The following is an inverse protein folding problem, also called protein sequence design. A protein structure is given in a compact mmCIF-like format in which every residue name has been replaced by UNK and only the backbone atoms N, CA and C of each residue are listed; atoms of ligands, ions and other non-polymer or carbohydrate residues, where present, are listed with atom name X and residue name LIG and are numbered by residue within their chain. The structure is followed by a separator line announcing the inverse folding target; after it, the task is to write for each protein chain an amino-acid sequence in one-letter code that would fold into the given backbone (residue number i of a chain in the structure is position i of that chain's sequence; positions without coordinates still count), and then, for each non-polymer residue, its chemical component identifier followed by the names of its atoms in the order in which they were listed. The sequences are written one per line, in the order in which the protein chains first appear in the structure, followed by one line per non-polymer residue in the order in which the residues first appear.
data_IF_570496870240
#
_entry.id   IF_570496870240
#
_cell.length_a   1.000
_cell.length_b   1.000
_cell.length_c   1.000
_cell.angle_alpha   90.00
_cell.angle_beta   90.00
_cell.angle_gamma   90.00
#
_symmetry.space_group_name_H-M   'P 1'
#
loop_
_entity.id
_entity.type
_entity.pdbx_description
1 polymer ?
#
# COMPACT_ATOMS: atom_id res chain seq x y z
N UNK A 1 -15.93 -11.87 -24.68
CA UNK A 1 -15.02 -11.77 -23.55
C UNK A 1 -14.53 -13.11 -22.85
N UNK A 2 -14.13 -13.25 -22.26
CA UNK A 2 -14.24 -14.56 -21.15
C UNK A 2 -14.49 -14.26 -19.55
N UNK A 3 -15.29 -14.73 -19.12
CA UNK A 3 -16.42 -14.99 -18.06
C UNK A 3 -15.55 -16.01 -17.02
N UNK A 4 -14.93 -15.36 -15.91
CA UNK A 4 -14.52 -16.70 -14.97
C UNK A 4 -15.17 -16.83 -14.39
N UNK A 5 -14.73 -18.15 -14.09
CA UNK A 5 -14.86 -19.27 -12.69
C UNK A 5 -14.74 -18.29 -11.67
N UNK A 6 -15.39 -18.92 -10.17
CA UNK A 6 -15.08 -18.93 -8.96
C UNK A 6 -13.83 -19.40 -8.42
N UNK A 7 -12.97 -20.31 -9.21
CA UNK A 7 -11.96 -21.01 -8.92
C UNK A 7 -10.91 -19.97 -9.33
N UNK A 8 -11.20 -19.32 -10.95
CA UNK A 8 -10.13 -18.51 -10.99
C UNK A 8 -9.98 -17.02 -10.64
N UNK A 9 -11.44 -16.92 -9.55
CA UNK A 9 -11.25 -15.47 -9.07
C UNK A 9 -10.16 -16.03 -7.81
N UNK A 10 -10.53 -16.69 -7.07
CA UNK A 10 -9.55 -17.54 -5.54
C UNK A 10 -8.62 -17.76 -5.93
N UNK A 11 -8.27 -17.85 -6.84
CA UNK A 11 -6.76 -18.81 -7.65
C UNK A 11 -5.57 -17.90 -8.00
N UNK A 12 -6.37 -16.54 -8.27
CA UNK A 12 -5.62 -15.15 -8.53
C UNK A 12 -4.63 -14.79 -7.48
N UNK A 13 -3.58 -14.76 -7.99
CA UNK A 13 -2.54 -13.94 -6.98
C UNK A 13 -2.27 -12.21 -7.56
N UNK A 14 -3.19 -11.95 -7.08
CA UNK A 14 -3.65 -9.84 -7.66
C UNK A 14 -3.20 -9.54 -6.47
N UNK A 15 -2.34 -9.80 -5.31
CA UNK A 15 -1.55 -8.71 -4.23
C UNK A 15 -0.60 -8.40 -4.80
N UNK A 16 -0.23 -7.28 -5.21
CA UNK A 16 1.05 -6.62 -5.47
C UNK A 16 2.17 -6.67 -4.31
N UNK A 17 3.18 -6.55 -4.26
CA UNK A 17 4.09 -6.65 -3.48
C UNK A 17 5.64 -5.78 -3.69
N UNK A 18 5.85 -4.96 -3.02
CA UNK A 18 7.83 -4.65 -3.43
C UNK A 18 8.22 -4.41 -2.19
N UNK A 19 9.76 -4.61 -2.07
CA UNK A 19 10.24 -4.24 -1.02
C UNK A 19 10.79 -2.70 -0.90
N UNK A 20 10.85 -1.90 0.29
CA UNK A 20 11.03 -0.74 -0.08
C UNK A 20 12.35 -0.54 1.04
N UNK A 21 13.52 0.10 0.89
CA UNK A 21 14.33 0.35 1.21
C UNK A 21 13.88 1.09 2.57
N UNK A 22 14.56 1.20 3.95
CA UNK A 22 14.03 2.18 4.84
C UNK A 22 15.42 2.25 5.77
N UNK A 23 16.23 2.86 4.98
CA UNK A 23 17.83 3.60 5.61
C UNK A 23 17.92 3.90 7.30
N UNK A 24 16.78 4.54 7.52
CA UNK A 24 16.29 5.03 9.02
C UNK A 24 16.59 4.21 9.99
N UNK A 25 16.22 2.63 9.43
CA UNK A 25 16.30 1.48 10.60
C UNK A 25 17.39 0.80 9.83
N UNK A 26 17.48 1.02 9.16
CA UNK A 26 19.17 0.27 8.60
C UNK A 26 19.03 -1.04 7.63
N UNK A 27 17.64 -1.52 7.33
CA UNK A 27 17.00 -2.60 6.53
C UNK A 27 15.94 -2.24 5.22
N UNK A 28 14.94 -3.08 5.02
CA UNK A 28 14.09 -3.12 4.15
C UNK A 28 13.30 -3.88 4.54
N UNK A 29 11.77 -3.02 4.22
CA UNK A 29 10.23 -3.32 4.61
C UNK A 29 9.64 -3.80 2.93
N UNK A 30 8.25 -5.29 3.26
CA UNK A 30 8.19 -5.85 2.28
C UNK A 30 6.59 -5.02 2.25
N UNK A 31 6.03 -4.14 1.65
CA UNK A 31 4.81 -3.42 1.05
C UNK A 31 4.45 -4.59 0.27
N UNK A 32 2.52 -4.48 0.41
CA UNK A 32 1.71 -5.17 -0.48
C UNK A 32 0.37 -4.27 -0.55
N UNK A 33 -0.11 -4.64 -1.87
CA UNK A 33 -1.97 -4.21 -1.83
C UNK A 33 -2.53 -5.12 -0.52
N UNK A 34 -3.51 -4.55 -0.21
CA UNK A 34 -4.35 -4.96 1.03
C UNK A 34 -5.54 -5.47 -0.11
N UNK A 35 -5.47 -6.72 0.69
CA UNK A 35 -6.65 -7.47 0.55
C UNK A 35 -8.32 -6.60 0.68
N UNK A 36 -9.37 -6.58 0.24
CA UNK A 36 -10.80 -6.17 0.21
C UNK A 36 -10.74 -6.01 1.65
N UNK A 37 -10.97 -7.87 2.74
CA UNK A 37 -11.33 -6.89 4.33
C UNK A 37 -9.88 -6.04 4.91
N UNK A 38 -8.99 -5.86 4.54
CA UNK A 38 -7.89 -4.98 5.07
C UNK A 38 -8.26 -3.59 4.28
N UNK A 39 -8.27 -3.39 3.56
CA UNK A 39 -8.87 -2.15 2.86
C UNK A 39 -10.31 -1.24 3.73
N UNK A 40 -11.52 -2.73 4.21
CA UNK A 40 -12.79 -2.24 4.57
C UNK A 40 -12.10 -1.54 6.44
N UNK A 41 -11.19 -2.61 7.14
CA UNK A 41 -10.69 -2.76 7.84
C UNK A 41 -9.93 -0.83 8.34
N UNK A 42 -9.12 -0.85 7.07
CA UNK A 42 -8.23 0.37 7.27
C UNK A 42 -8.95 1.29 6.88
N UNK A 43 -10.54 1.50 5.98
CA UNK A 43 -11.59 2.63 5.84
C UNK A 43 -12.32 2.49 7.48
N UNK A 44 -12.47 1.96 7.86
CA UNK A 44 -13.34 1.70 9.06
C UNK A 44 -12.21 1.97 9.91
N UNK A 45 -11.28 2.32 10.33
CA UNK A 45 -10.04 2.96 11.23
C UNK A 45 -9.75 4.26 10.97
N UNK A 46 -10.41 4.92 9.87
CA UNK A 46 -10.61 6.66 9.53
C UNK A 46 -11.65 7.39 10.22
N UNK A 47 -12.49 6.10 10.41
CA UNK A 47 -13.65 7.10 11.18
C UNK A 47 -13.50 7.11 12.52
N UNK A 48 -13.79 8.31 12.93
CA UNK A 48 -14.00 7.95 14.49
C UNK A 48 -15.10 8.55 14.77
N UNK A 49 -16.36 9.17 16.53
CA UNK A 49 -17.30 9.17 16.46
C UNK A 49 -16.74 11.22 16.75
N UNK A 50 -17.16 12.02 16.52
CA UNK A 50 -16.64 12.79 17.96
C UNK A 50 -17.71 13.27 18.54
N UNK A 51 -17.40 14.49 19.71
CA UNK A 51 -18.22 14.95 20.84
C UNK A 51 -19.69 14.74 20.89
N UNK A 52 -20.59 15.17 19.47
CA UNK A 52 -21.59 15.20 18.94
C UNK A 52 -22.38 14.01 18.58
N UNK A 53 -21.32 12.43 18.40
CA UNK A 53 -22.09 11.55 17.90
C UNK A 53 -21.45 11.41 16.27
N UNK A 54 -21.24 12.17 15.48
CA UNK A 54 -21.22 12.42 14.02
C UNK A 54 -20.05 11.63 14.31
N UNK A 55 -19.86 10.96 13.07
CA UNK A 55 -18.86 10.42 12.43
C UNK A 55 -17.96 11.67 11.51
N UNK A 56 -16.89 11.23 11.66
CA UNK A 56 -15.40 12.16 10.78
C UNK A 56 -14.46 11.51 10.57
N UNK A 57 -13.64 11.79 9.75
CA UNK A 57 -12.21 11.72 9.63
C UNK A 57 -11.40 11.57 10.58
N UNK A 58 -11.19 10.46 10.92
CA UNK A 58 -9.78 10.72 12.23
C UNK A 58 -8.15 10.58 11.44
N UNK A 59 -8.15 11.79 11.38
CA UNK A 59 -6.77 12.02 10.50
C UNK A 59 -5.58 12.04 11.73
N UNK A 60 -5.83 11.51 13.10
CA UNK A 60 -4.67 10.62 13.37
C UNK A 60 -3.77 9.71 13.54
N UNK A 61 -2.82 9.52 13.14
CA UNK A 61 -1.87 8.39 12.45
C UNK A 61 -2.21 7.77 11.39
N UNK A 62 -3.20 8.55 10.58
CA UNK A 62 -3.48 7.95 9.06
C UNK A 62 -2.41 7.47 8.46
N UNK A 63 -1.05 7.70 8.02
CA UNK A 63 -0.04 6.94 7.50
C UNK A 63 0.32 5.96 8.22
N UNK A 64 0.36 5.60 9.74
CA UNK A 64 0.78 4.66 10.49
C UNK A 64 -0.26 3.47 9.95
N UNK A 65 -1.67 4.14 10.30
CA UNK A 65 -2.93 2.76 9.90
C UNK A 65 -2.81 2.23 8.27
N UNK A 66 -2.12 3.60 7.15
CA UNK A 66 -2.33 2.58 6.10
C UNK A 66 -0.68 1.76 6.47
N UNK A 67 0.62 2.24 6.67
CA UNK A 67 1.56 0.91 6.91
C UNK A 67 0.90 -0.46 7.46
N UNK A 68 0.70 -0.27 9.18
CA UNK A 68 -0.32 -1.51 9.61
C UNK A 68 -0.90 -2.17 8.77
N UNK A 69 -2.25 -2.25 7.57
CA UNK A 69 -2.65 -2.88 6.75
C UNK A 69 -1.75 -3.13 5.61
N UNK A 70 -0.35 -2.72 5.20
CA UNK A 70 -0.19 -3.46 4.25
C UNK A 70 1.84 -3.72 4.26
N UNK A 71 2.39 -3.72 5.38
CA UNK A 71 3.79 -4.07 5.93
C UNK A 71 3.55 -4.90 6.13
N UNK A 72 4.06 -6.43 5.16
CA UNK A 72 3.59 -7.63 5.72
C UNK A 72 5.74 -8.60 6.08
N UNK A 73 5.29 -9.50 6.19
CA UNK A 73 6.59 -10.65 6.23
C UNK A 73 6.91 -11.09 4.79
N UNK A 74 7.83 -12.27 4.36
CA UNK A 74 8.24 -13.09 3.50
C UNK A 74 6.94 -13.94 3.10
N UNK A 75 6.55 -14.85 4.24
CA UNK A 75 4.98 -15.31 3.95
C UNK A 75 3.74 -14.68 3.79
N UNK A 76 3.69 -13.38 3.37
CA UNK A 76 2.55 -12.41 3.08
C UNK A 76 1.84 -12.05 4.63
N UNK A 77 2.15 -12.47 5.66
CA UNK A 77 1.58 -12.27 7.05
C UNK A 77 2.03 -10.31 7.20
N UNK A 78 0.93 -10.08 7.84
CA UNK A 78 1.00 -8.37 8.44
C UNK A 78 2.07 -8.48 9.46
N UNK A 79 2.86 -7.52 9.51
CA UNK A 79 4.14 -7.41 10.40
C UNK A 79 3.52 -7.08 12.01
N UNK A 80 2.39 -5.78 11.91
CA UNK A 80 1.84 -5.46 12.75
C UNK A 80 0.39 -5.53 13.23
N UNK A 81 -0.12 -5.75 14.06
CA UNK A 81 -1.40 -5.90 14.65
C UNK A 81 -2.04 -4.89 14.92
N UNK A 82 -3.55 -4.27 15.02
CA UNK A 82 -4.56 -3.17 15.41
C UNK A 82 -3.63 -2.72 17.11
N UNK A 83 -3.20 -3.49 17.60
CA UNK A 83 -2.88 -2.83 19.36
C UNK A 83 -1.59 -2.30 19.32
N UNK A 84 -0.74 -2.42 18.09
CA UNK A 84 0.55 -1.94 18.28
C UNK A 84 0.57 -0.42 17.46
N UNK A 85 -0.85 -0.33 16.99
CA UNK A 85 -0.20 0.95 15.87
C UNK A 85 0.48 2.06 16.99
N UNK A 86 0.01 2.49 18.53
CA UNK A 86 0.69 3.35 19.06
C UNK A 86 2.02 3.75 18.87
N UNK A 87 3.01 2.30 19.30
CA UNK A 87 3.87 1.56 19.11
C UNK A 87 4.99 2.45 17.84
N UNK A 88 3.72 1.69 16.98
CA UNK A 88 4.00 2.09 15.52
C UNK A 88 4.65 3.47 14.90
N UNK A 89 3.16 4.40 15.62
CA UNK A 89 3.03 5.86 15.57
C UNK A 89 4.19 6.79 16.11
N UNK A 90 4.92 5.78 17.32
CA UNK A 90 5.88 6.77 18.05
C UNK A 90 6.92 6.67 17.20
N UNK A 91 7.61 5.68 15.80
CA UNK A 91 8.59 5.46 15.06
C UNK A 91 9.19 6.87 14.21
N UNK A 92 9.80 6.90 13.74
CA UNK A 92 10.39 8.35 12.95
C UNK A 92 9.47 8.42 11.87
N UNK A 93 9.19 9.58 12.09
CA UNK A 93 8.11 9.86 10.84
C UNK A 93 8.28 10.02 9.43
N UNK A 94 9.98 10.13 9.02
CA UNK A 94 10.25 10.11 7.66
C UNK A 94 10.55 8.45 7.11
N UNK A 95 10.84 7.72 7.90
CA UNK A 95 10.51 5.95 7.82
C UNK A 95 8.99 5.89 7.74
N UNK A 96 8.02 6.32 8.35
CA UNK A 96 6.97 6.01 7.97
C UNK A 96 6.27 6.70 7.04
N UNK A 97 6.40 7.80 7.03
CA UNK A 97 6.38 8.58 5.46
C UNK A 97 6.60 7.57 4.30
N UNK A 98 7.92 7.21 4.27
CA UNK A 98 8.57 6.58 2.79
C UNK A 98 7.86 5.29 2.58
N UNK A 99 7.58 4.39 3.96
CA UNK A 99 6.47 3.16 3.66
C UNK A 99 5.20 3.56 3.22
N UNK A 100 4.48 4.63 4.04
CA UNK A 100 3.46 4.89 3.38
C UNK A 100 3.03 5.37 1.97
N UNK A 101 3.92 5.79 1.40
CA UNK A 101 3.47 6.61 -0.01
C UNK A 101 4.06 5.23 -0.90
N UNK A 102 4.67 4.67 -0.76
CA UNK A 102 4.83 3.02 -1.33
C UNK A 102 3.62 2.43 -1.18
N UNK A 103 3.00 2.32 0.04
CA UNK A 103 1.67 1.30 0.01
C UNK A 103 0.83 2.45 -0.70
N UNK A 104 0.91 3.67 -0.42
CA UNK A 104 -0.58 4.46 -1.32
C UNK A 104 -0.93 4.07 -2.42
N UNK A 105 0.91 4.40 -3.69
CA UNK A 105 1.04 4.08 -4.36
C UNK A 105 0.24 2.65 -5.30
N UNK A 106 0.64 1.48 -4.28
CA UNK A 106 0.48 -0.26 -4.61
C UNK A 106 -1.22 -0.36 -4.11
N UNK A 107 -1.95 0.77 -3.05
CA UNK A 107 -3.30 0.32 -3.42
C UNK A 107 -4.31 1.95 -3.92
N UNK A 108 -3.49 2.63 -4.96
CA UNK A 108 -4.24 3.33 -5.37
C UNK A 108 -4.64 4.79 -4.68
N UNK A 109 -4.54 4.85 -3.74
CA UNK A 109 -5.02 6.28 -2.66
C UNK A 109 -3.79 7.48 -3.17
N UNK A 110 -3.09 7.57 -4.02
CA UNK A 110 -2.55 9.03 -4.16
C UNK A 110 -3.45 9.82 -5.44
N UNK A 111 -3.87 10.49 -4.77
CA UNK A 111 -4.51 11.68 -6.00
C UNK A 111 -3.93 12.11 -7.58
N UNK A 112 -2.87 11.27 -7.39
CA UNK A 112 -2.01 11.80 -9.27
C UNK A 112 -2.21 10.28 -9.61
N UNK A 113 -3.02 9.21 -9.39
CA UNK A 113 -3.69 8.56 -10.40
C UNK A 113 -3.98 8.45 -11.95
N UNK A 114 -4.14 9.29 -12.40
CA UNK A 114 -4.05 10.05 -13.64
C UNK A 114 -3.26 10.16 -14.43
N UNK A 115 -1.96 10.48 -14.26
CA UNK A 115 -0.67 11.18 -14.85
C UNK A 115 0.85 10.22 -14.77
N UNK A 116 0.80 8.97 -13.64
CA UNK A 116 2.09 8.32 -13.80
C UNK A 116 1.85 6.56 -14.37
N UNK A 117 0.62 6.19 -14.55
CA UNK A 117 0.74 5.17 -14.88
C UNK A 117 1.03 4.84 -16.69
N UNK A 118 1.44 6.15 -17.56
CA UNK A 118 2.05 5.90 -18.91
C UNK A 118 3.64 6.26 -18.87
N UNK A 119 4.73 6.10 -17.84
CA UNK A 119 5.95 6.06 -17.61
C UNK A 119 6.68 5.22 -17.35
N UNK A 120 6.07 3.60 -16.57
CA UNK A 120 6.95 2.77 -16.56
C UNK A 120 6.36 1.68 -17.51
N UNK A 121 6.51 1.67 -18.53
CA UNK A 121 6.18 1.05 -19.69
C UNK A 121 7.41 0.90 -20.71
N UNK A 122 7.95 2.32 -20.53
CA UNK A 122 9.44 2.14 -21.71
C UNK A 122 11.17 1.37 -21.05
N UNK A 123 10.57 0.21 -21.13
CA UNK A 123 11.97 -0.54 -21.43
C UNK A 123 11.64 -1.47 -22.95
N UNK A 124 12.47 -0.70 -24.08
CA UNK A 124 14.04 -0.56 -24.61
C UNK A 124 13.73 0.53 -25.82
N UNK A 125 14.85 1.04 -26.13
CA UNK A 125 15.11 1.35 -27.48
C UNK A 125 16.50 0.15 -27.89
N UNK A 126 15.81 -1.27 -28.07
CA UNK A 126 17.03 -2.02 -28.68
C UNK A 126 16.84 -1.19 -30.26
N UNK A 127 18.16 -0.76 -30.25
CA UNK A 127 18.12 -0.23 -31.92
C UNK A 127 18.18 -1.36 -33.26
N UNK A 128 18.37 -0.68 -34.04
CA UNK A 128 18.78 -1.09 -35.71
C UNK A 128 19.10 0.39 -36.15
N UNK A 129 19.73 0.96 -36.63
CA UNK A 129 19.90 2.02 -37.64
C UNK A 129 20.45 1.38 -39.05
N UNK A 130 19.51 0.96 -39.91
CA UNK A 130 19.79 0.81 -41.28
C UNK A 130 19.05 1.76 -42.13
N UNK A 131 20.64 2.38 -42.90
CA UNK A 131 21.06 3.73 -44.15
C UNK A 131 19.87 2.94 -45.22
N UNK A 132 19.51 3.87 -45.74
CA UNK A 132 19.21 4.13 -47.29
C UNK A 132 19.36 5.66 -47.85
#
# INVERSE_FOLDING_TARGET
MLILSKADILGANDLESQTVDVPEWGGSVIVRAMTGAQRDAYDAALLRRNDEGKLEVDTLNMRAKLVLWTVVDEAGALLFTPDELDALAAKSAGAIERIADAAARLNGLHRDAVADAAKNSASDPAGSSSSV
#
